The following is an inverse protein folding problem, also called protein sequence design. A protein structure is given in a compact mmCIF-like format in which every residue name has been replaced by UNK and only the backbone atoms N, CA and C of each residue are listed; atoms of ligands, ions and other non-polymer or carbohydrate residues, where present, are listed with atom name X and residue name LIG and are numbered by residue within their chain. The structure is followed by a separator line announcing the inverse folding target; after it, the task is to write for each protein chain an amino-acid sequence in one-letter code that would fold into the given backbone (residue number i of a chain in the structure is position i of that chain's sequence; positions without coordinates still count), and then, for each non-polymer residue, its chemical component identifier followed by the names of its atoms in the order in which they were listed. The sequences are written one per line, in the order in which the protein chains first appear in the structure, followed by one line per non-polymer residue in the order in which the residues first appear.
data_IF_551531600265
#
_entry.id   IF_551531600265
#
_cell.length_a   1.000
_cell.length_b   1.000
_cell.length_c   1.000
_cell.angle_alpha   90.00
_cell.angle_beta   90.00
_cell.angle_gamma   90.00
#
_symmetry.space_group_name_H-M   'P 1'
#
loop_
_entity.id
_entity.type
_entity.pdbx_description
1 polymer ?
#
# COMPACT_ATOMS: atom_id res chain seq x y z
N UNK A 1 3.73 9.03 -11.57
CA UNK A 1 2.73 8.14 -10.44
C UNK A 1 3.70 7.16 -9.55
N UNK A 2 2.90 6.96 -8.24
CA UNK A 2 3.80 6.24 -7.47
C UNK A 2 3.39 4.87 -7.40
N UNK A 3 4.43 4.42 -7.59
CA UNK A 3 3.99 2.63 -7.44
C UNK A 3 4.70 1.69 -6.51
N UNK A 4 4.18 0.26 -6.32
CA UNK A 4 5.17 -0.17 -4.94
C UNK A 4 5.06 -1.40 -5.88
N UNK A 5 6.11 -2.27 -5.67
CA UNK A 5 6.86 -3.05 -6.79
C UNK A 5 7.79 -4.44 -6.11
N UNK A 6 7.14 -5.47 -6.13
CA UNK A 6 7.57 -6.48 -5.23
C UNK A 6 7.97 -7.64 -6.47
N UNK A 7 9.61 -8.48 -6.82
CA UNK A 7 9.67 -9.59 -7.26
C UNK A 7 9.23 -9.00 -8.70
N UNK A 8 9.22 -8.44 -9.59
CA UNK A 8 9.05 -7.77 -11.23
C UNK A 8 7.50 -7.41 -11.23
N UNK A 9 6.60 -7.43 -9.80
CA UNK A 9 5.32 -7.93 -9.58
C UNK A 9 4.61 -6.14 -9.16
N UNK A 10 3.81 -5.56 -10.10
CA UNK A 10 3.41 -4.54 -9.45
C UNK A 10 1.89 -4.63 -8.20
N UNK A 11 2.36 -4.36 -6.97
CA UNK A 11 1.30 -4.30 -6.08
C UNK A 11 0.21 -3.36 -5.62
N UNK A 12 1.05 -2.16 -5.86
CA UNK A 12 -0.48 -0.90 -6.15
C UNK A 12 0.39 0.24 -7.22
N UNK A 13 -0.52 0.91 -7.72
CA UNK A 13 -0.24 2.02 -8.88
C UNK A 13 -1.36 3.04 -8.75
N UNK A 14 -1.28 4.20 -8.02
CA UNK A 14 -2.57 5.74 -8.29
C UNK A 14 -1.44 7.00 -8.19
N UNK A 15 -2.21 7.79 -8.63
CA UNK A 15 -2.03 8.94 -8.77
C UNK A 15 -2.76 9.84 -7.55
N UNK A 16 -3.37 8.96 -7.13
CA UNK A 16 -4.51 9.70 -5.51
C UNK A 16 -3.76 8.93 -4.31
N UNK A 17 -2.48 9.36 -4.11
CA UNK A 17 -1.93 8.38 -2.67
C UNK A 17 -1.75 9.57 -1.87
N UNK A 18 -1.78 9.66 -0.73
CA UNK A 18 -1.66 10.18 0.46
C UNK A 18 -0.17 10.14 0.78
N UNK A 19 0.53 11.32 0.93
CA UNK A 19 2.00 11.16 1.70
C UNK A 19 1.78 11.79 3.38
N UNK A 20 2.54 10.71 4.48
CA UNK A 20 2.02 10.97 5.62
C UNK A 20 3.45 10.71 5.85
N UNK A 21 4.42 11.76 6.58
CA UNK A 21 5.91 11.64 6.71
C UNK A 21 6.12 11.13 5.94
N UNK A 22 6.44 11.89 4.95
CA UNK A 22 7.25 11.39 4.00
C UNK A 22 7.31 9.83 3.36
N UNK A 23 5.85 9.57 3.75
CA UNK A 23 5.33 7.98 3.39
C UNK A 23 4.64 7.82 1.99
N UNK A 24 4.36 6.95 1.03
CA UNK A 24 3.26 6.82 -0.03
C UNK A 24 2.28 5.75 0.99
N UNK A 25 0.91 6.54 0.92
CA UNK A 25 -0.07 5.98 0.77
C UNK A 25 -1.76 5.38 -0.07
N UNK A 26 -1.29 4.29 -0.60
CA UNK A 26 -1.65 4.39 -1.65
C UNK A 26 -3.73 3.60 -1.17
N UNK A 27 -4.75 4.39 -1.83
CA UNK A 27 -6.10 3.79 -1.64
C UNK A 27 -6.32 2.75 -1.82
N UNK A 28 -6.96 1.94 -1.36
CA UNK A 28 -7.59 0.27 -0.92
C UNK A 28 -7.76 -0.02 -2.51
N UNK A 29 -8.34 0.58 -3.52
CA UNK A 29 -8.81 0.62 -4.85
C UNK A 29 -7.91 -0.11 -5.63
N UNK A 30 -6.52 0.73 -5.40
CA UNK A 30 -5.43 0.78 -6.46
C UNK A 30 -4.54 -0.79 -6.43
N UNK A 31 -4.68 -1.22 -4.74
CA UNK A 31 -3.91 -2.49 -4.41
C UNK A 31 -4.65 -3.60 -5.09
N UNK A 32 -3.31 -4.40 -5.93
CA UNK A 32 -4.12 -5.49 -6.68
C UNK A 32 -3.95 -6.80 -5.42
N UNK A 33 -5.52 -6.47 -5.00
CA UNK A 33 -5.76 -7.91 -3.79
C UNK A 33 -5.15 -9.24 -3.84
N UNK A 34 -5.31 -9.81 -5.48
CA UNK A 34 -4.84 -11.05 -5.72
C UNK A 34 -3.73 -11.36 -5.28
N UNK A 35 -2.80 -10.39 -4.81
CA UNK A 35 -1.25 -11.01 -4.24
C UNK A 35 -1.75 -10.34 -2.87
N UNK A 36 -2.31 -10.38 -2.10
CA UNK A 36 -2.51 -10.26 -0.56
C UNK A 36 -3.85 -11.06 0.04
N UNK A 37 -3.44 -11.41 1.35
CA UNK A 37 -4.51 -12.19 2.15
C UNK A 37 -4.14 -11.31 3.30
N UNK A 38 -5.88 -11.42 3.86
CA UNK A 38 -5.39 -11.45 5.52
C UNK A 38 -5.37 -11.72 6.27
N UNK A 39 -4.82 -10.91 7.46
CA UNK A 39 -3.66 -11.15 8.66
C UNK A 39 -4.77 -10.61 9.91
N UNK A 40 -4.10 -11.29 10.69
CA UNK A 40 -5.20 -11.07 12.53
C UNK A 40 -3.84 -10.12 12.66
N UNK A 41 -2.88 -10.12 12.42
CA UNK A 41 -1.30 -9.33 13.37
C UNK A 41 -2.18 -7.77 13.16
N UNK A 42 -2.18 -7.46 14.53
CA UNK A 42 -2.66 -5.94 15.21
C UNK A 42 -1.52 -5.11 15.81
N UNK A 43 -1.14 -3.84 15.53
CA UNK A 43 -0.29 -3.10 15.64
C UNK A 43 -0.67 -1.64 16.18
N UNK A 44 -0.51 -1.04 17.33
CA UNK A 44 -1.05 0.60 17.44
C UNK A 44 0.27 0.93 17.61
N UNK A 45 0.32 2.00 16.95
CA UNK A 45 0.68 3.33 16.53
C UNK A 45 0.74 4.11 17.83
N UNK A 46 2.02 4.06 18.59
CA UNK A 46 1.73 5.35 20.24
C UNK A 46 1.67 6.71 19.72
N UNK A 47 1.75 7.49 18.00
CA UNK A 47 1.56 8.35 17.87
C UNK A 47 -0.27 8.69 17.44
#
# INVERSE_FOLDING_TARGET
MPKATWNGVVLAESDKCEVVEGNQYFPPDSVKREYFKESGTHTTCPW
#
